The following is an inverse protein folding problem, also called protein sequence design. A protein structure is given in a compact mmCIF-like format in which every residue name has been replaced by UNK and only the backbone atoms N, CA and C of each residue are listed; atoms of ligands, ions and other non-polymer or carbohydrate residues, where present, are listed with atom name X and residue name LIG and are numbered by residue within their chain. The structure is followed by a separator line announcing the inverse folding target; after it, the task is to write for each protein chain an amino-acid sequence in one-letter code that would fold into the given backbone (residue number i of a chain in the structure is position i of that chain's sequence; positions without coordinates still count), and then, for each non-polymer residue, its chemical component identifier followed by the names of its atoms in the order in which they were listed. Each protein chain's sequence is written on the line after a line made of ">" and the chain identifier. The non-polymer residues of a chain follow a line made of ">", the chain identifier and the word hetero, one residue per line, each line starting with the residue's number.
data_IF_846582168236
#
_entry.id   IF_846582168236
#
_cell.length_a   1.000
_cell.length_b   1.000
_cell.length_c   1.000
_cell.angle_alpha   90.00
_cell.angle_beta   90.00
_cell.angle_gamma   90.00
#
_symmetry.space_group_name_H-M   'P 1'
#
loop_
_entity.id
_entity.type
_entity.pdbx_description
1 polymer ?
#
# COMPACT_ATOMS: atom_id res chain seq x y z
N UNK A 1 -11.57 69.57 28.58
CA UNK A 1 -12.13 68.23 29.35
C UNK A 1 -11.36 67.40 28.34
N UNK A 2 -10.79 66.20 29.43
CA UNK A 2 -9.92 64.91 28.70
C UNK A 2 -10.19 64.13 27.58
N UNK A 3 -9.60 64.07 26.51
CA UNK A 3 -9.59 62.86 25.52
C UNK A 3 -9.40 61.71 26.28
N UNK A 4 -10.46 60.90 25.91
CA UNK A 4 -10.74 59.39 26.98
C UNK A 4 -9.85 58.32 25.61
N UNK A 5 -8.71 58.00 26.55
CA UNK A 5 -7.99 56.96 26.07
C UNK A 5 -8.87 55.47 25.76
N UNK A 6 -9.00 55.09 24.67
CA UNK A 6 -9.29 53.59 24.20
C UNK A 6 -8.24 52.50 25.14
N UNK A 7 -8.87 52.16 26.54
CA UNK A 7 -8.21 50.90 27.17
C UNK A 7 -8.14 49.78 26.31
N UNK A 8 -7.10 49.30 25.57
CA UNK A 8 -6.82 47.97 24.55
C UNK A 8 -7.40 47.30 25.64
N UNK A 9 -8.14 46.52 25.61
CA UNK A 9 -8.70 44.87 26.01
C UNK A 9 -7.20 43.86 26.25
N UNK A 10 -6.64 43.89 27.36
CA UNK A 10 -5.82 43.14 27.81
C UNK A 10 -6.36 41.87 27.29
N UNK A 11 -6.16 40.67 26.24
CA UNK A 11 -6.64 39.48 25.56
C UNK A 11 -5.74 38.17 26.85
N UNK A 12 -7.03 37.55 27.26
CA UNK A 12 -6.06 36.98 28.07
C UNK A 12 -5.05 35.65 28.03
N UNK A 13 -4.28 35.73 28.27
CA UNK A 13 -3.22 34.30 28.09
C UNK A 13 -3.03 33.03 27.75
N UNK A 14 -3.64 32.70 26.47
CA UNK A 14 -3.68 31.30 26.06
C UNK A 14 -2.85 30.22 26.52
N UNK A 15 -3.59 29.47 27.62
CA UNK A 15 -2.32 28.53 28.31
C UNK A 15 -1.74 28.06 26.83
N UNK A 16 -0.82 27.56 27.39
CA UNK A 16 0.42 27.09 26.38
C UNK A 16 0.38 25.58 25.98
N UNK A 17 -0.55 24.95 26.71
CA UNK A 17 -1.45 23.60 26.69
C UNK A 17 -2.32 23.29 25.48
N UNK A 18 -3.06 24.54 25.05
CA UNK A 18 -4.17 25.09 24.29
C UNK A 18 -3.41 25.39 22.63
N UNK A 19 -2.54 25.97 23.06
CA UNK A 19 -1.53 26.85 21.80
C UNK A 19 -0.98 24.97 21.16
N UNK A 20 -0.26 24.65 21.91
CA UNK A 20 0.20 23.52 21.26
C UNK A 20 -0.92 22.43 20.75
N UNK A 21 -2.14 22.22 21.19
CA UNK A 21 -3.21 21.44 20.70
C UNK A 21 -3.57 22.21 19.47
N UNK A 22 -3.41 23.30 19.98
CA UNK A 22 -4.39 23.92 18.19
C UNK A 22 -3.37 23.63 17.38
N UNK A 23 -1.67 23.80 17.27
CA UNK A 23 -0.72 23.63 16.58
C UNK A 23 -0.56 22.46 15.75
N UNK A 24 -0.47 20.88 17.17
CA UNK A 24 -0.87 19.87 16.52
C UNK A 24 -2.23 19.40 15.69
N UNK A 25 -3.48 20.14 15.68
CA UNK A 25 -4.32 20.12 15.24
C UNK A 25 -4.30 20.44 13.98
N UNK A 26 -3.74 21.63 14.01
CA UNK A 26 -3.27 22.20 12.20
C UNK A 26 -2.62 20.97 11.41
N UNK A 27 -1.19 20.78 12.20
CA UNK A 27 -0.52 19.79 11.40
C UNK A 27 -1.55 18.78 10.99
N UNK A 28 -2.06 18.27 11.99
CA UNK A 28 -2.75 16.84 11.16
C UNK A 28 -4.05 17.19 10.01
N UNK A 29 -4.06 18.56 10.44
CA UNK A 29 -5.42 18.49 9.13
C UNK A 29 -4.74 18.91 7.82
N UNK A 30 -3.40 19.58 7.99
CA UNK A 30 -2.38 19.68 6.55
C UNK A 30 -2.02 18.28 6.38
N UNK A 31 -1.70 17.20 7.31
CA UNK A 31 -1.65 16.11 6.82
C UNK A 31 -2.30 14.84 6.59
N UNK A 32 -4.02 15.04 6.73
CA UNK A 32 -4.88 14.59 6.17
C UNK A 32 -5.29 15.10 4.59
N UNK A 33 -5.23 16.50 4.19
CA UNK A 33 -5.33 17.21 3.09
C UNK A 33 -4.37 16.56 2.23
N UNK A 34 -2.95 16.03 2.44
CA UNK A 34 -1.58 15.95 1.79
C UNK A 34 -1.80 14.48 1.59
N UNK A 35 -2.77 13.60 2.49
CA UNK A 35 -3.20 12.32 2.52
C UNK A 35 -4.20 12.26 1.13
N UNK A 36 -5.29 12.87 1.03
CA UNK A 36 -6.51 12.75 0.32
C UNK A 36 -5.89 13.19 -0.84
N UNK A 37 -5.07 14.18 -1.34
CA UNK A 37 -3.82 14.25 -2.39
C UNK A 37 -3.33 13.45 -2.85
N UNK A 38 -2.45 12.79 -2.23
CA UNK A 38 -2.69 11.56 -2.80
C UNK A 38 -3.03 10.35 -3.29
N UNK A 39 -4.23 9.86 -2.46
CA UNK A 39 -5.31 9.11 -2.81
C UNK A 39 -5.60 8.52 -4.25
N UNK A 40 -5.79 10.72 -4.45
CA UNK A 40 -7.05 11.21 -5.73
C UNK A 40 -5.59 10.72 -6.47
N UNK A 41 -4.60 10.92 -6.94
CA UNK A 41 -3.21 10.95 -7.39
C UNK A 41 -3.27 9.28 -7.98
N UNK A 42 -3.27 8.72 -6.85
CA UNK A 42 -3.06 7.06 -6.93
C UNK A 42 -3.99 6.73 -7.61
N UNK A 43 -5.47 6.72 -7.63
CA UNK A 43 -6.55 6.62 -7.85
C UNK A 43 -6.71 6.81 -9.50
N UNK A 44 -6.24 8.19 -9.82
CA UNK A 44 -6.17 8.59 -11.20
C UNK A 44 -5.40 7.54 -11.97
N UNK A 45 -3.90 6.97 -11.12
CA UNK A 45 -2.76 6.21 -11.87
C UNK A 45 -3.52 5.15 -12.30
N UNK A 46 -3.99 4.20 -11.30
CA UNK A 46 -4.69 2.74 -11.34
C UNK A 46 -5.28 2.82 -12.04
N UNK A 47 -6.23 3.81 -12.63
CA UNK A 47 -7.67 3.61 -13.30
C UNK A 47 -7.38 4.24 -15.23
N UNK A 48 -5.85 4.99 -15.05
CA UNK A 48 -5.22 4.86 -16.02
C UNK A 48 -4.31 3.58 -16.25
N UNK A 49 -4.05 3.35 -16.06
CA UNK A 49 -2.62 1.94 -16.44
C UNK A 49 -3.91 0.68 -16.79
N UNK A 50 -4.87 0.51 -16.01
CA UNK A 50 -5.97 -0.30 -16.77
C UNK A 50 -6.09 -0.06 -18.22
N UNK A 51 -6.79 1.16 -18.04
CA UNK A 51 -7.36 1.47 -19.52
C UNK A 51 -6.75 1.40 -20.48
N UNK A 52 -5.12 1.43 -20.30
CA UNK A 52 -4.25 2.22 -21.11
C UNK A 52 -4.01 0.12 -21.97
N UNK A 53 -3.69 -0.62 -20.85
CA UNK A 53 -3.77 -2.15 -20.73
C UNK A 53 -4.87 -2.89 -21.65
N UNK A 54 -5.95 -2.40 -21.86
CA UNK A 54 -7.41 -2.52 -22.29
C UNK A 54 -7.47 -1.86 -24.08
N UNK A 55 -6.63 -0.50 -23.80
CA UNK A 55 -6.43 -0.01 -24.95
C UNK A 55 -5.23 -0.89 -25.75
N UNK A 56 -4.11 -0.91 -25.47
CA UNK A 56 -3.05 -1.46 -26.30
C UNK A 56 -3.36 -3.17 -26.46
N UNK A 57 -4.34 -3.55 -26.02
CA UNK A 57 -4.84 -4.98 -26.33
C UNK A 57 -5.46 -4.61 -27.52
N UNK A 58 -6.68 -3.70 -27.57
CA UNK A 58 -7.47 -3.51 -28.78
C UNK A 58 -6.91 -3.31 -29.66
N UNK A 59 -5.68 -2.50 -29.54
CA UNK A 59 -4.61 -1.73 -31.16
C UNK A 59 -4.60 -2.93 -31.82
N UNK A 60 -3.56 -3.89 -30.74
CA UNK A 60 -2.66 -4.99 -31.04
C UNK A 60 -4.05 -5.90 -32.19
N UNK A 61 -5.12 -6.04 -31.36
CA UNK A 61 -6.10 -6.82 -31.99
C UNK A 61 -6.21 -5.97 -33.68
N UNK A 62 -6.46 -4.82 -33.69
CA UNK A 62 -7.22 -4.21 -35.27
C UNK A 62 -6.07 -4.37 -35.71
N UNK A 63 -4.59 -4.37 -35.37
CA UNK A 63 -3.38 -4.54 -36.15
C UNK A 63 -3.18 -5.61 -36.52
N UNK A 64 -3.92 -6.56 -36.61
CA UNK A 64 -3.92 -7.78 -36.41
C UNK A 64 -2.38 -8.52 -35.66
N UNK A 65 -1.72 -7.88 -34.83
CA UNK A 65 -0.92 -8.13 -34.17
C UNK A 65 -1.26 -8.81 -32.45
N UNK A 66 -0.52 -9.56 -31.72
CA UNK A 66 -0.22 -9.58 -30.63
C UNK A 66 0.15 -8.43 -29.46
N UNK A 67 -0.70 -8.12 -28.85
CA UNK A 67 -0.50 -7.56 -27.30
C UNK A 67 0.18 -9.01 -26.25
N UNK A 68 1.83 -8.95 -25.71
CA UNK A 68 1.96 -9.49 -24.88
C UNK A 68 1.88 -8.17 -23.38
N UNK A 69 1.16 -8.68 -22.05
CA UNK A 69 0.90 -7.95 -20.95
C UNK A 69 2.29 -8.04 -19.95
N UNK A 70 2.75 -6.74 -19.56
CA UNK A 70 3.85 -7.44 -18.40
C UNK A 70 3.92 -8.24 -17.31
N UNK A 71 4.80 -8.92 -17.27
CA UNK A 71 4.60 -10.09 -15.91
C UNK A 71 4.38 -9.34 -14.81
N UNK A 72 3.94 -10.27 -13.93
CA UNK A 72 3.63 -9.38 -12.58
C UNK A 72 4.34 -9.47 -11.51
N UNK A 73 4.65 -8.52 -10.90
CA UNK A 73 5.97 -8.67 -9.75
C UNK A 73 5.27 -8.55 -8.89
N UNK A 74 4.43 -9.06 -7.88
CA UNK A 74 4.17 -9.17 -6.79
C UNK A 74 3.12 -10.12 -6.65
N UNK A 75 3.03 -11.08 -5.52
CA UNK A 75 2.32 -12.00 -5.44
C UNK A 75 1.99 -12.03 -3.70
N UNK A 76 0.82 -12.30 -3.44
CA UNK A 76 0.18 -12.63 -2.61
C UNK A 76 0.13 -14.51 -1.80
N UNK A 77 1.38 -14.64 -1.06
CA UNK A 77 1.58 -15.97 -0.43
C UNK A 77 0.91 -16.13 0.72
N UNK A 78 -0.16 -17.27 0.76
CA UNK A 78 -1.00 -17.92 2.24
C UNK A 78 -0.82 -19.17 2.32
N UNK A 79 -0.32 -19.55 3.36
CA UNK A 79 -0.16 -21.08 4.17
C UNK A 79 -1.59 -21.11 4.07
N UNK A 80 -1.72 -22.52 3.20
CA UNK A 80 -2.57 -23.20 3.30
C UNK A 80 -2.53 -24.47 4.29
N UNK A 81 -0.97 -25.16 4.36
CA UNK A 81 -1.07 -26.41 5.30
C UNK A 81 -0.33 -26.12 6.77
N UNK A 82 -0.70 -27.33 7.72
CA UNK A 82 0.09 -27.08 9.12
C UNK A 82 1.43 -27.27 9.18
N UNK A 83 2.30 -27.48 10.13
CA UNK A 83 3.78 -28.04 10.09
C UNK A 83 4.13 -29.20 10.16
N UNK A 84 3.02 -29.77 10.52
CA UNK A 84 3.36 -31.63 10.46
C UNK A 84 3.55 -31.80 9.06
N UNK A 85 4.21 -32.81 9.19
CA UNK A 85 4.56 -33.65 8.08
C UNK A 85 5.24 -32.99 7.04
N UNK A 86 5.65 -31.53 7.14
CA UNK A 86 6.68 -30.69 6.21
C UNK A 86 7.99 -30.87 6.30
N UNK A 87 8.51 -30.81 4.63
CA UNK A 87 10.36 -31.30 4.77
C UNK A 87 10.76 -30.33 5.10
N UNK A 88 11.81 -30.37 5.93
CA UNK A 88 12.51 -29.38 6.41
C UNK A 88 13.11 -27.83 5.50
N UNK A 89 13.36 -28.36 4.65
CA UNK A 89 13.57 -27.29 2.99
C UNK A 89 12.43 -26.56 3.08
N UNK A 90 11.52 -27.24 3.34
CA UNK A 90 10.30 -26.34 3.00
C UNK A 90 9.78 -25.40 4.09
N UNK A 91 9.85 -26.00 5.31
CA UNK A 91 9.92 -25.47 6.61
C UNK A 91 10.51 -24.14 6.81
N UNK A 92 11.85 -24.42 6.24
CA UNK A 92 12.74 -23.03 6.32
C UNK A 92 12.35 -22.14 5.43
N UNK A 93 11.67 -22.44 4.03
CA UNK A 93 11.07 -21.53 3.21
C UNK A 93 10.08 -20.49 3.48
N UNK A 94 9.34 -21.35 4.66
CA UNK A 94 8.45 -20.80 5.44
C UNK A 94 8.36 -19.86 6.51
N UNK A 95 9.31 -20.19 7.04
CA UNK A 95 10.09 -19.40 8.07
C UNK A 95 10.60 -17.89 7.18
N UNK A 96 11.26 -17.91 6.19
CA UNK A 96 12.03 -17.06 5.45
C UNK A 96 10.58 -15.58 5.53
N UNK A 97 10.00 -16.60 4.27
CA UNK A 97 8.07 -15.68 4.44
C UNK A 97 7.52 -15.29 5.04
N UNK A 98 7.98 -15.61 6.96
CA UNK A 98 7.50 -15.32 7.94
C UNK A 98 5.93 -15.90 8.50
N UNK A 99 5.56 -17.13 7.22
CA UNK A 99 4.70 -17.76 7.47
C UNK A 99 4.20 -18.70 7.96
N UNK A 100 4.70 -18.29 9.37
CA UNK A 100 4.87 -19.54 10.44
C UNK A 100 3.34 -20.43 10.81
N UNK A 101 2.49 -19.61 10.60
CA UNK A 101 1.35 -20.29 11.38
C UNK A 101 0.15 -20.80 9.67
N UNK A 102 -0.69 -21.42 9.70
CA UNK A 102 -1.86 -21.73 9.02
C UNK A 102 -2.20 -20.23 8.64
N UNK A 103 -3.49 -20.38 7.13
CA UNK A 103 -4.05 -18.84 7.54
C UNK A 103 -3.32 -17.64 7.14
N UNK A 104 -2.17 -17.29 7.31
CA UNK A 104 -1.04 -16.48 7.29
C UNK A 104 -0.51 -15.89 5.84
N UNK A 105 -0.43 -14.90 5.56
CA UNK A 105 -0.39 -14.24 4.11
C UNK A 105 0.59 -13.50 4.37
N UNK A 106 1.08 -13.04 3.25
CA UNK A 106 2.91 -11.80 3.41
C UNK A 106 2.79 -11.73 1.52
N UNK A 107 3.03 -10.59 1.57
CA UNK A 107 3.44 -9.71 0.29
C UNK A 107 4.74 -10.41 -0.32
N UNK A 108 5.17 -11.28 -1.47
CA UNK A 108 6.18 -11.09 -1.83
C UNK A 108 6.38 -10.67 -3.44
N UNK A 109 8.12 -10.02 -3.31
CA UNK A 109 8.43 -9.45 -4.49
C UNK A 109 8.68 -10.84 -5.42
N UNK A 110 8.13 -10.55 -6.56
CA UNK A 110 8.50 -11.69 -7.53
C UNK A 110 9.82 -11.47 -8.35
N UNK A 111 10.83 -12.28 -7.94
CA UNK A 111 11.94 -12.26 -8.34
C UNK A 111 12.51 -13.60 -9.18
N UNK A 112 13.32 -14.41 -9.93
CA UNK A 112 13.70 -15.77 -10.10
C UNK A 112 14.05 -16.51 -9.13
N UNK A 113 14.80 -15.33 -7.89
CA UNK A 113 14.64 -16.68 -6.87
C UNK A 113 13.75 -16.92 -6.15
N UNK A 114 12.37 -16.02 -5.55
CA UNK A 114 11.51 -16.01 -5.04
C UNK A 114 10.44 -17.02 -5.70
N UNK A 115 10.25 -17.10 -7.34
CA UNK A 115 9.42 -17.89 -7.66
C UNK A 115 9.98 -19.17 -7.48
N UNK A 116 11.19 -19.56 -7.57
CA UNK A 116 11.99 -20.81 -6.98
C UNK A 116 11.64 -21.37 -6.09
N UNK A 117 11.70 -20.43 -4.87
CA UNK A 117 11.26 -20.53 -3.50
C UNK A 117 9.47 -21.37 -3.31
N UNK A 118 9.04 -20.23 -3.73
CA UNK A 118 7.44 -20.92 -4.31
C UNK A 118 7.15 -22.02 -4.49
N UNK A 119 7.92 -22.59 -5.88
CA UNK A 119 7.99 -23.78 -6.57
C UNK A 119 8.18 -24.90 -5.79
N UNK A 120 9.36 -24.91 -4.74
CA UNK A 120 9.37 -25.51 -3.96
C UNK A 120 8.71 -26.34 -2.96
N UNK A 121 7.83 -25.06 -2.73
CA UNK A 121 6.96 -25.02 -1.42
C UNK A 121 5.41 -25.63 -2.47
N UNK A 122 5.14 -26.46 -2.72
CA UNK A 122 3.91 -27.31 -3.25
C UNK A 122 2.92 -27.32 -2.46
N UNK A 123 2.76 -26.52 -1.53
CA UNK A 123 1.55 -26.28 -0.22
C UNK A 123 1.27 -24.82 0.45
N UNK A 124 1.42 -23.64 -0.47
CA UNK A 124 0.95 -22.61 -0.77
C UNK A 124 -0.39 -22.65 -1.45
N UNK A 125 -1.39 -21.63 -1.41
CA UNK A 125 -2.22 -20.92 -2.16
C UNK A 125 -1.74 -19.81 -2.18
N UNK A 126 -1.19 -19.45 -3.88
CA UNK A 126 -0.22 -18.07 -4.04
C UNK A 126 -1.44 -17.31 -5.34
N UNK A 127 -1.82 -16.09 -5.14
CA UNK A 127 -2.53 -15.20 -5.89
C UNK A 127 -1.77 -14.19 -6.69
N UNK A 128 -1.55 -14.37 -7.59
CA UNK A 128 -1.51 -13.23 -8.34
C UNK A 128 -1.56 -11.38 -8.03
N UNK A 129 -1.66 -10.49 -7.14
CA UNK A 129 -1.73 -9.85 -6.84
C UNK A 129 -1.81 -8.73 -8.19
N UNK A 130 -2.44 -8.40 -9.06
CA UNK A 130 -2.67 -7.60 -10.38
C UNK A 130 -2.91 -6.28 -9.50
N UNK A 131 -2.17 -5.50 -9.71
CA UNK A 131 -1.44 -3.70 -9.22
C UNK A 131 -2.30 -2.87 -10.38
#
# INVERSE_FOLDING_TARGET
>A
MEVAEEKKKKVPAVPETLKKKRRNNAELKARRKLIYEKVKHYYKEYRQMYRTEIRMARMARRASNFYVPAEPKLAFVIRIRDINGVSPKVHKVSQLLRLRQIFNGTFAKLNKVSVNMLRTWNHILHGITQT
#
